data_IF_911108816686
#
_entry.id   IF_911108816686
#
_cell.length_a   1.000
_cell.length_b   1.000
_cell.length_c   1.000
_cell.angle_alpha   90.00
_cell.angle_beta   90.00
_cell.angle_gamma   90.00
#
_symmetry.space_group_name_H-M   'P 1'
#
loop_
_entity.id
_entity.type
_entity.pdbx_description
1 polymer ?
#
# COMPACT_ATOMS: atom_id res chain seq x y z
N UNK A 1 -7.96 15.00 -27.21
CA UNK A 1 -8.10 15.05 -25.91
C UNK A 1 -7.55 13.87 -25.40
N UNK A 2 -6.30 13.31 -24.70
CA UNK A 2 -5.74 12.16 -24.48
C UNK A 2 -6.70 11.70 -23.40
N UNK A 3 -7.42 10.48 -23.21
CA UNK A 3 -8.45 10.22 -22.14
C UNK A 3 -7.52 9.98 -21.27
N UNK A 4 -7.95 10.34 -20.05
CA UNK A 4 -7.09 10.42 -18.56
C UNK A 4 -6.79 9.08 -18.23
N UNK A 5 -7.68 7.88 -18.57
CA UNK A 5 -7.69 6.86 -17.65
C UNK A 5 -7.01 5.84 -17.81
N UNK A 6 -6.71 4.19 -17.44
CA UNK A 6 -5.39 3.79 -17.34
C UNK A 6 -5.56 2.51 -18.36
N UNK A 7 -6.89 2.45 -18.62
CA UNK A 7 -7.34 1.84 -19.93
C UNK A 7 -6.67 2.83 -21.17
N UNK A 8 -6.94 3.61 -21.24
CA UNK A 8 -6.16 4.63 -22.69
C UNK A 8 -4.78 5.12 -22.23
N UNK A 9 -3.92 4.34 -21.63
CA UNK A 9 -2.78 4.33 -21.12
C UNK A 9 -2.35 3.07 -21.82
N UNK A 10 -3.06 2.01 -22.22
CA UNK A 10 -2.50 0.36 -22.61
C UNK A 10 -2.62 -0.80 -21.69
N UNK A 11 -3.50 0.34 -20.35
CA UNK A 11 -3.76 -1.16 -19.76
C UNK A 11 -5.18 -1.81 -20.28
N UNK A 12 -5.00 -3.48 -20.24
CA UNK A 12 -6.63 -4.06 -20.70
C UNK A 12 -7.89 -4.00 -19.74
N UNK A 13 -6.82 -4.13 -18.30
CA UNK A 13 -8.12 -3.66 -16.70
C UNK A 13 -7.25 -2.98 -15.80
N UNK A 14 -8.18 -2.29 -15.23
CA UNK A 14 -8.17 -1.45 -14.37
C UNK A 14 -8.68 -1.86 -12.71
N UNK A 15 -7.93 -1.53 -11.67
CA UNK A 15 -9.08 -1.80 -10.71
C UNK A 15 -8.11 -0.32 -9.31
N UNK A 16 -9.13 0.33 -8.67
CA UNK A 16 -8.32 1.01 -7.73
C UNK A 16 -8.64 2.36 -7.73
N UNK A 17 -8.31 3.30 -7.48
CA UNK A 17 -8.60 4.73 -7.11
C UNK A 17 -7.93 5.82 -7.91
N UNK A 18 -7.98 6.78 -8.44
CA UNK A 18 -7.57 7.60 -9.41
C UNK A 18 -7.07 8.93 -8.37
N UNK A 19 -7.80 9.16 -7.22
CA UNK A 19 -7.14 10.10 -6.25
C UNK A 19 -5.51 10.00 -6.15
N UNK A 20 -5.58 11.23 -5.18
CA UNK A 20 -4.04 10.99 -4.55
C UNK A 20 -3.78 10.46 -3.11
N UNK A 21 -5.20 10.22 -2.41
CA UNK A 21 -5.38 9.41 -1.32
C UNK A 21 -6.82 8.65 -1.21
N UNK A 22 -7.07 7.59 -0.49
CA UNK A 22 -8.38 7.03 -0.59
C UNK A 22 -8.52 6.20 1.14
N UNK A 23 -9.24 6.55 1.32
CA UNK A 23 -9.78 5.60 2.81
C UNK A 23 -9.98 3.79 2.29
N UNK A 24 -8.53 3.36 3.34
CA UNK A 24 -8.76 1.84 2.98
C UNK A 24 -10.00 0.39 3.37
N UNK A 25 -10.56 1.70 3.77
CA UNK A 25 -11.95 1.09 4.40
C UNK A 25 -13.59 1.81 3.59
N UNK A 26 -13.48 2.58 3.04
CA UNK A 26 -14.64 3.19 2.35
C UNK A 26 -13.66 3.91 0.71
N UNK A 27 -13.16 3.01 0.31
CA UNK A 27 -12.19 4.38 -0.76
C UNK A 27 -13.38 3.91 -2.15
N UNK A 28 -12.83 5.22 -2.99
CA UNK A 28 -13.40 6.03 -4.22
C UNK A 28 -12.84 5.06 -5.47
N UNK A 29 -13.50 3.46 -5.56
CA UNK A 29 -13.04 2.99 -6.14
C UNK A 29 -13.55 3.66 -8.15
N UNK A 30 -12.48 2.86 -8.69
CA UNK A 30 -12.94 2.81 -9.86
C UNK A 30 -12.28 1.12 -10.42
N UNK A 31 -13.34 0.61 -11.33
CA UNK A 31 -12.90 -0.70 -11.80
C UNK A 31 -13.16 -0.04 -13.66
N UNK A 32 -12.21 -0.64 -14.33
CA UNK A 32 -11.80 -0.17 -15.39
C UNK A 32 -11.92 1.45 -15.84
N UNK A 33 -13.32 1.82 -16.68
CA UNK A 33 -13.81 3.19 -16.36
C UNK A 33 -15.07 3.66 -15.58
N UNK A 34 -15.23 2.92 -14.97
CA UNK A 34 -16.83 3.04 -13.71
C UNK A 34 -16.04 3.38 -12.31
N UNK A 35 -17.40 4.22 -11.91
CA UNK A 35 -16.92 3.73 -10.17
C UNK A 35 -17.59 2.66 -9.47
N UNK A 36 -16.92 1.77 -8.45
CA UNK A 36 -17.91 1.19 -8.04
C UNK A 36 -17.66 1.15 -6.24
N UNK A 37 -18.59 0.66 -5.83
CA UNK A 37 -18.71 0.31 -4.42
C UNK A 37 -17.39 -0.75 -4.17
N UNK A 38 -17.17 -0.72 -2.62
CA UNK A 38 -16.72 -1.97 -2.26
C UNK A 38 -17.35 -3.19 -2.08
N UNK A 39 -16.77 -4.03 -2.51
CA UNK A 39 -17.60 -5.55 -2.21
C UNK A 39 -18.32 -6.17 -1.10
N UNK A 40 -17.69 -5.45 -0.03
CA UNK A 40 -18.05 -5.62 1.42
C UNK A 40 -17.76 -4.78 2.30
N UNK A 41 -18.56 -4.65 3.39
CA UNK A 41 -18.54 -3.52 4.37
C UNK A 41 -16.85 -3.35 5.06
N UNK A 42 -16.73 -3.15 6.00
CA UNK A 42 -15.51 -2.83 6.85
C UNK A 42 -15.98 -3.64 7.99
N UNK A 43 -17.64 -3.37 8.46
CA UNK A 43 -17.52 -4.36 9.92
C UNK A 43 -18.09 -5.98 9.13
N UNK A 44 -17.75 -6.29 7.51
CA UNK A 44 -17.48 -7.44 7.48
C UNK A 44 -15.99 -7.82 7.52
N UNK A 45 -15.37 -7.01 7.68
CA UNK A 45 -13.61 -7.55 7.60
C UNK A 45 -13.31 -6.89 6.32
N UNK A 46 -14.03 -5.77 5.19
CA UNK A 46 -13.42 -5.17 4.14
C UNK A 46 -12.36 -4.61 4.48
N UNK A 47 -10.79 -4.54 3.72
CA UNK A 47 -9.90 -3.80 3.62
C UNK A 47 -9.46 -3.50 2.01
N UNK A 48 -9.25 -2.12 1.39
CA UNK A 48 -8.75 -2.05 -0.03
C UNK A 48 -7.30 -3.06 -0.18
N UNK A 49 -6.54 -2.89 0.66
CA UNK A 49 -5.27 -4.24 0.36
C UNK A 49 -5.51 -5.58 -0.07
N UNK A 50 -6.88 -6.42 0.46
CA UNK A 50 -7.40 -7.51 0.61
C UNK A 50 -8.12 -7.56 -1.37
N UNK A 51 -9.00 -6.44 -1.29
CA UNK A 51 -9.68 -6.48 -2.21
C UNK A 51 -8.65 -5.99 -3.38
N UNK A 52 -7.85 -5.00 -3.75
CA UNK A 52 -7.21 -4.88 -4.93
C UNK A 52 -6.33 -6.19 -5.04
N UNK A 53 -5.72 -6.88 -4.21
CA UNK A 53 -4.80 -8.65 -3.76
C UNK A 53 -6.08 -9.17 -4.84
N UNK A 54 -7.35 -9.26 -4.29
CA UNK A 54 -8.18 -10.33 -4.90
C UNK A 54 -8.45 -9.79 -6.55
N UNK A 55 -8.95 -8.73 -7.00
CA UNK A 55 -8.42 -8.08 -7.70
C UNK A 55 -7.36 -8.41 -9.40
N UNK A 56 -6.49 -8.33 -8.54
CA UNK A 56 -5.34 -8.68 -9.55
C UNK A 56 -5.33 -10.45 -9.16
N UNK A 57 -5.89 -11.21 -8.58
CA UNK A 57 -5.60 -12.80 -8.76
C UNK A 57 -6.66 -13.10 -9.67
N UNK A 58 -8.11 -12.42 -9.33
CA UNK A 58 -8.89 -12.23 -10.64
C UNK A 58 -8.68 -11.81 -12.21
N UNK A 59 -7.83 -10.77 -12.43
CA UNK A 59 -7.40 -10.49 -13.82
C UNK A 59 -6.35 -11.48 -14.55
N UNK A 60 -5.41 -12.14 -13.27
CA UNK A 60 -4.62 -13.20 -14.02
C UNK A 60 -5.44 -14.75 -14.02
N UNK A 61 -6.24 -14.65 -13.49
CA UNK A 61 -6.98 -15.92 -13.50
C UNK A 61 -7.90 -15.84 -14.77
N UNK A 62 -8.60 -14.60 -14.92
CA UNK A 62 -8.96 -14.66 -16.47
C UNK A 62 -8.44 -14.29 -17.51
N UNK A 63 -7.12 -14.43 -17.54
CA UNK A 63 -6.37 -14.65 -18.94
C UNK A 63 -5.67 -16.05 -18.80
N UNK A 64 -5.64 -16.39 -17.72
CA UNK A 64 -5.00 -17.90 -17.70
C UNK A 64 -5.99 -19.08 -18.45
N UNK A 65 -7.12 -18.56 -17.69
CA UNK A 65 -8.36 -18.82 -18.11
C UNK A 65 -9.13 -19.86 -19.44
N UNK A 66 -8.69 -18.25 -20.20
CA UNK A 66 -8.28 -18.55 -21.70
C UNK A 66 -7.03 -19.22 -22.88
N UNK A 67 -6.35 -18.07 -22.24
CA UNK A 67 -4.88 -18.59 -22.49
C UNK A 67 -3.81 -19.37 -21.93
N UNK A 68 -3.59 -20.14 -21.26
CA UNK A 68 -2.74 -20.35 -20.21
C UNK A 68 -1.29 -19.85 -20.06
N UNK A 69 -1.21 -19.99 -21.61
CA UNK A 69 0.56 -19.70 -21.84
C UNK A 69 0.43 -18.23 -22.01
N UNK A 70 -0.52 -17.44 -22.42
CA UNK A 70 -0.20 -16.01 -22.68
C UNK A 70 0.32 -14.63 -21.62
N UNK A 71 1.56 -14.18 -21.41
CA UNK A 71 2.31 -13.34 -20.25
C UNK A 71 1.38 -12.50 -19.90
N UNK A 72 1.43 -12.27 -19.06
CA UNK A 72 0.49 -11.00 -18.01
C UNK A 72 1.68 -10.07 -17.57
N UNK A 73 1.10 -8.87 -17.23
CA UNK A 73 1.89 -7.50 -16.84
C UNK A 73 0.68 -6.80 -15.83
N UNK A 74 1.68 -7.32 -14.60
CA UNK A 74 0.70 -6.59 -13.42
C UNK A 74 1.20 -5.56 -13.34
N UNK A 75 0.74 -4.27 -13.04
CA UNK A 75 1.18 -2.97 -11.85
C UNK A 75 0.60 -2.69 -11.46
N UNK A 76 0.91 -3.61 -10.17
CA UNK A 76 0.24 -3.95 -8.63
C UNK A 76 1.01 -2.50 -7.65
N UNK A 77 0.08 -1.94 -7.20
CA UNK A 77 0.30 -0.70 -6.22
C UNK A 77 -0.92 -0.78 -5.05
N UNK A 78 -0.30 -0.76 -3.83
CA UNK A 78 -1.06 -0.73 -2.84
C UNK A 78 -0.58 0.18 -2.31
N UNK A 79 -1.99 0.31 -1.43
CA UNK A 79 -2.44 1.90 -0.82
C UNK A 79 -1.60 2.07 1.04
N UNK A 80 -0.61 0.79 0.62
CA UNK A 80 0.07 0.79 2.25
C UNK A 80 0.76 1.54 2.56
N UNK A 81 1.15 2.74 3.81
CA UNK A 81 1.91 3.39 4.37
C UNK A 81 1.66 4.82 3.90
N UNK A 82 0.53 5.36 3.22
CA UNK A 82 0.34 6.43 2.95
C UNK A 82 -1.02 6.78 4.07
N UNK A 83 -1.33 8.06 4.27
CA UNK A 83 -2.63 8.61 4.43
C UNK A 83 -4.04 8.11 4.01
N UNK A 84 -4.78 7.56 4.71
CA UNK A 84 -5.03 7.43 6.18
C UNK A 84 -4.27 6.27 6.67
N UNK A 85 -3.58 5.99 7.75
CA UNK A 85 -2.99 5.12 8.11
C UNK A 85 -4.09 3.87 8.80
N UNK A 86 -4.87 3.48 8.16
CA UNK A 86 -5.88 2.64 8.42
C UNK A 86 -5.21 1.04 8.55
N UNK A 87 -4.95 0.02 9.32
CA UNK A 87 -5.23 -0.97 9.38
C UNK A 87 -5.41 -1.60 10.21
N UNK A 88 -5.96 -3.53 10.18
CA UNK A 88 -6.84 -4.46 10.58
C UNK A 88 -6.41 -4.05 12.29
N UNK A 89 -7.43 -4.41 13.16
CA UNK A 89 -6.75 -4.66 14.50
C UNK A 89 -5.96 -5.79 14.84
N UNK A 90 -6.41 -6.64 14.57
CA UNK A 90 -4.67 -7.97 14.41
C UNK A 90 -3.76 -6.73 14.56
N UNK A 91 -2.95 -6.28 13.45
CA UNK A 91 -1.64 -5.41 13.47
C UNK A 91 -1.44 -4.56 13.98
N UNK A 92 -2.74 -3.78 14.45
CA UNK A 92 -2.38 -2.86 15.94
C UNK A 92 -1.97 -3.47 17.03
N UNK A 93 -2.50 -4.83 17.37
CA UNK A 93 -2.39 -5.38 18.77
C UNK A 93 -1.20 -6.25 18.59
N UNK A 94 -0.50 -6.90 17.63
CA UNK A 94 0.67 -7.05 17.22
C UNK A 94 1.92 -6.02 17.51
N UNK A 95 1.47 -4.76 17.43
CA UNK A 95 2.32 -3.50 17.52
C UNK A 95 2.48 -3.03 18.55
N UNK A 96 1.75 -3.23 19.48
CA UNK A 96 1.03 -2.43 20.74
C UNK A 96 2.26 -2.53 21.59
N UNK A 97 2.40 -0.87 22.45
CA UNK A 97 4.02 -1.15 22.68
C UNK A 97 5.06 -1.04 21.91
N UNK A 98 5.50 -1.53 20.77
CA UNK A 98 6.68 -1.68 20.02
C UNK A 98 7.17 -0.49 19.94
N UNK A 99 6.60 0.40 20.02
CA UNK A 99 7.22 2.41 19.28
C UNK A 99 7.04 3.26 20.99
N UNK A 100 6.57 2.77 21.78
CA UNK A 100 6.18 3.62 22.85
C UNK A 100 7.59 4.64 23.59
N UNK A 101 8.72 3.78 22.95
CA UNK A 101 9.97 4.58 23.50
C UNK A 101 10.35 5.96 22.48
N UNK A 102 9.58 5.98 21.71
CA UNK A 102 9.52 7.31 20.45
C UNK A 102 10.45 7.23 19.65
N UNK A 103 10.75 8.27 18.32
CA UNK A 103 11.67 8.37 17.70
C UNK A 103 12.64 8.83 17.51
N UNK A 104 12.91 8.82 18.91
CA UNK A 104 14.79 9.27 18.94
C UNK A 104 14.95 8.12 19.35
N UNK A 105 14.76 7.62 20.20
CA UNK A 105 14.88 5.90 20.30
C UNK A 105 14.93 5.19 19.15
N UNK A 106 13.97 5.02 18.28
CA UNK A 106 14.30 4.55 17.57
C UNK A 106 14.91 4.92 15.93
N UNK A 107 15.02 5.82 15.83
CA UNK A 107 16.39 5.81 14.63
C UNK A 107 17.98 5.48 15.30
N UNK A 108 18.31 5.66 16.52
CA UNK A 108 19.41 5.04 17.00
C UNK A 108 19.51 3.04 17.03
N UNK A 109 18.37 2.98 17.34
CA UNK A 109 18.30 1.70 17.25
C UNK A 109 18.40 1.28 15.57
N UNK A 110 17.08 1.73 14.48
CA UNK A 110 17.53 1.62 13.33
C UNK A 110 19.16 1.59 12.61
N UNK A 111 19.50 2.69 12.93
CA UNK A 111 20.57 3.08 12.31
C UNK A 111 21.97 1.76 13.05
N UNK A 112 21.51 1.25 14.12
CA UNK A 112 22.26 0.29 14.64
C UNK A 112 22.08 -0.55 13.85
N UNK A 113 21.06 -1.09 13.62
CA UNK A 113 20.90 -2.40 12.51
C UNK A 113 21.05 -2.11 11.34
N UNK A 114 21.12 -1.40 10.68
CA UNK A 114 21.04 -0.82 9.41
C UNK A 114 22.69 -0.88 9.70
N UNK A 115 23.63 -0.81 9.92
CA UNK A 115 25.16 -1.02 10.52
C UNK A 115 25.50 -2.39 10.45
N UNK A 116 24.60 -2.99 11.00
CA UNK A 116 25.08 -4.57 11.27
C UNK A 116 24.53 -5.62 10.54
N UNK A 117 23.57 -4.94 9.33
CA UNK A 117 23.25 -6.09 8.28
C UNK A 117 23.88 -5.33 7.27
N UNK A 118 25.03 -4.45 7.21
CA UNK A 118 25.54 -3.88 5.97
C UNK A 118 25.12 -3.10 5.21
N UNK A 119 23.89 -2.52 5.38
CA UNK A 119 23.44 -1.62 4.62
C UNK A 119 23.45 -0.31 4.15
N UNK A 120 24.35 0.20 5.39
CA UNK A 120 25.06 1.59 5.90
C UNK A 120 26.60 1.39 6.22
N UNK A 121 27.42 2.48 5.72
CA UNK A 121 29.06 2.49 6.15
C UNK A 121 28.64 2.29 8.11
N UNK A 122 30.20 1.65 8.60
CA UNK A 122 29.63 1.89 9.83
C UNK A 122 30.08 3.29 10.10
N UNK A 123 30.83 3.59 10.01
CA UNK A 123 30.96 5.24 9.96
C UNK A 123 29.68 6.42 9.97
N UNK A 124 28.77 5.32 9.31
CA UNK A 124 27.49 6.36 8.74
C UNK A 124 26.73 7.37 10.44
N UNK A 125 26.78 8.65 10.17
CA UNK A 125 26.33 9.06 11.49
C UNK A 125 24.86 9.71 11.76
N UNK A 126 24.00 9.58 12.47
CA UNK A 126 22.75 10.10 12.75
C UNK A 126 22.43 11.75 12.40
N UNK A 127 21.22 12.10 11.26
CA UNK A 127 21.50 13.86 11.09
C UNK A 127 21.09 14.23 12.95
N UNK A 128 21.07 15.43 12.88
CA UNK A 128 20.85 16.13 14.06
C UNK A 128 18.94 15.86 14.22
N UNK A 129 18.57 16.33 15.42
CA UNK A 129 17.67 16.18 15.58
C UNK A 129 16.85 17.42 14.82
N UNK A 130 15.18 17.46 14.30
CA UNK A 130 14.63 18.42 13.58
C UNK A 130 14.10 19.22 14.82
N UNK A 131 14.79 20.74 15.14
CA UNK A 131 14.54 21.67 15.51
C UNK A 131 12.83 21.61 15.66
N UNK A 132 12.13 21.57 14.87
CA UNK A 132 10.56 22.23 14.79
C UNK A 132 9.83 20.75 15.41
N UNK A 133 10.46 19.80 15.65
CA UNK A 133 9.37 18.50 16.45
C UNK A 133 9.27 18.23 17.85
N UNK A 134 9.67 19.05 18.46
CA UNK A 134 9.44 18.77 20.45
C UNK A 134 8.15 19.94 20.35
N UNK A 135 6.81 19.78 20.39
CA UNK A 135 6.10 20.46 20.77
C UNK A 135 4.91 18.82 21.24
#
# INVERSE_FOLDING_TARGET
>A
MRSWSPGARGFERFHGFLGAETSQRYPDLVHDNHPVEQPTMPEDGYHFSTDITDKALEFIGDVKAIAPDRPVFLYYAPGRGHAPRQVPREWIERYRGRFDAGDEALREQTMARRKETGLLPQNTELPPLNPIGTL
#
